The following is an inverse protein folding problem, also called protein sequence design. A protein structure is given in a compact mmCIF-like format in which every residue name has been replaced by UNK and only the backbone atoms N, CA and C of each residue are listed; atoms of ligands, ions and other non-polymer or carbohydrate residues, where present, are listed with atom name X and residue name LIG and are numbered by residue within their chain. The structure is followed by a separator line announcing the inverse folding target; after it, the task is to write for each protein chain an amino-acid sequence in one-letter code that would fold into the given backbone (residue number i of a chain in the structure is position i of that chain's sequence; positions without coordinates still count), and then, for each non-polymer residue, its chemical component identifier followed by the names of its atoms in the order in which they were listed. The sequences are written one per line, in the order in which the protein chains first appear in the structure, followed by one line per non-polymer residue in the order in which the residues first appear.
data_IF_989257253484
#
_entry.id   IF_989257253484
#
_cell.length_a   1.000
_cell.length_b   1.000
_cell.length_c   1.000
_cell.angle_alpha   90.00
_cell.angle_beta   90.00
_cell.angle_gamma   90.00
#
_symmetry.space_group_name_H-M   'P 1'
#
loop_
_entity.id
_entity.type
_entity.pdbx_description
1 polymer ?
#
# COMPACT_ATOMS: atom_id res chain seq x y z
N UNK A 1 -5.71 -44.59 11.89
CA UNK A 1 -5.33 -43.06 11.71
C UNK A 1 -5.85 -42.53 10.21
N UNK A 2 -5.20 -43.10 8.94
CA UNK A 2 -5.74 -42.45 7.62
C UNK A 2 -7.19 -42.92 7.43
N UNK A 3 -7.51 -43.80 8.03
CA UNK A 3 -9.30 -44.45 7.48
C UNK A 3 -10.64 -44.19 8.27
N UNK A 4 -9.86 -43.82 9.38
CA UNK A 4 -10.83 -43.54 10.58
C UNK A 4 -11.06 -41.91 10.48
N UNK A 5 -10.51 -40.80 10.37
CA UNK A 5 -10.83 -39.61 10.39
C UNK A 5 -11.38 -39.24 8.80
N UNK A 6 -11.16 -39.54 7.85
CA UNK A 6 -12.89 -39.36 6.71
C UNK A 6 -11.55 -38.04 5.95
N UNK A 7 -10.70 -37.91 6.14
CA UNK A 7 -9.93 -36.53 5.39
C UNK A 7 -9.34 -36.88 3.72
N UNK A 8 -8.92 -36.05 3.18
CA UNK A 8 -8.13 -35.89 2.11
C UNK A 8 -6.68 -36.02 2.29
N UNK A 9 -5.39 -36.82 1.71
CA UNK A 9 -4.41 -36.31 1.40
C UNK A 9 -3.85 -35.51 1.65
N UNK A 10 -4.80 -34.16 1.62
CA UNK A 10 -4.16 -32.59 1.68
C UNK A 10 -4.34 -31.91 2.77
N UNK A 11 -5.91 -32.44 3.27
CA UNK A 11 -6.12 -31.81 4.46
C UNK A 11 -5.44 -32.63 5.90
N UNK A 12 -4.59 -33.69 5.73
CA UNK A 12 -3.69 -34.23 6.79
C UNK A 12 -2.49 -34.05 6.41
N UNK A 13 -2.04 -33.25 5.21
CA UNK A 13 -0.77 -32.68 5.11
C UNK A 13 -0.33 -31.47 6.13
N UNK A 14 -2.21 -30.58 5.56
CA UNK A 14 -2.32 -29.34 6.46
C UNK A 14 -2.06 -29.29 8.08
N UNK A 15 -3.51 -30.53 8.47
CA UNK A 15 -3.15 -30.57 9.85
C UNK A 15 -2.03 -31.10 10.89
N UNK A 16 -1.29 -31.74 9.68
CA UNK A 16 -0.05 -32.43 9.93
C UNK A 16 1.27 -30.97 10.40
N UNK A 17 0.79 -30.33 9.43
CA UNK A 17 2.05 -28.88 9.88
C UNK A 17 1.14 -27.83 10.51
N UNK A 18 0.21 -27.75 10.89
CA UNK A 18 -0.64 -27.28 11.73
C UNK A 18 -0.26 -27.60 13.54
N UNK A 19 -0.08 -28.73 13.76
CA UNK A 19 -0.07 -29.63 14.61
C UNK A 19 1.52 -29.15 14.82
N UNK A 20 2.43 -29.42 14.04
CA UNK A 20 3.75 -28.93 14.26
C UNK A 20 4.00 -27.75 14.55
N UNK A 21 3.66 -26.76 14.02
CA UNK A 21 3.63 -24.95 14.25
C UNK A 21 2.93 -24.60 15.33
N UNK A 22 2.00 -25.54 15.77
CA UNK A 22 1.42 -25.36 17.18
C UNK A 22 2.06 -25.62 18.43
N UNK A 23 3.41 -27.05 18.43
CA UNK A 23 3.86 -27.15 19.16
C UNK A 23 5.34 -26.49 19.00
N UNK A 24 5.87 -26.08 17.99
CA UNK A 24 7.38 -25.33 17.72
C UNK A 24 6.67 -23.97 18.38
N UNK A 25 5.97 -23.31 18.14
CA UNK A 25 5.60 -21.73 18.45
C UNK A 25 4.78 -21.39 19.75
N UNK A 26 4.57 -22.50 20.20
CA UNK A 26 3.93 -22.59 21.52
C UNK A 26 4.91 -22.04 22.72
N UNK A 27 6.67 -22.74 22.57
CA UNK A 27 7.70 -22.37 23.53
C UNK A 27 8.21 -21.39 23.05
N UNK A 28 8.42 -20.89 21.62
CA UNK A 28 8.78 -19.81 21.42
C UNK A 28 7.91 -18.36 22.11
N UNK A 29 6.68 -18.71 21.72
CA UNK A 29 5.74 -17.34 22.18
C UNK A 29 5.90 -17.53 23.80
N UNK A 30 6.37 -18.41 24.71
CA UNK A 30 5.86 -18.46 26.45
C UNK A 30 7.51 -17.52 26.37
N UNK A 31 8.19 -17.68 25.37
CA UNK A 31 9.87 -16.96 26.05
C UNK A 31 9.62 -15.83 25.23
N UNK A 32 9.53 -15.56 24.26
CA UNK A 32 9.29 -13.95 23.42
C UNK A 32 8.48 -14.30 22.53
N UNK A 33 7.15 -13.44 23.36
CA UNK A 33 5.69 -13.64 22.42
C UNK A 33 5.76 -11.98 21.66
N UNK A 34 6.87 -12.40 20.50
CA UNK A 34 6.21 -11.66 18.79
C UNK A 34 5.17 -12.37 18.12
N UNK A 35 4.85 -11.31 17.35
CA UNK A 35 4.11 -11.64 15.89
C UNK A 35 4.38 -12.79 15.54
N UNK A 36 4.31 -13.85 14.64
CA UNK A 36 4.54 -14.85 14.29
C UNK A 36 3.69 -15.74 12.86
N UNK A 37 4.68 -15.34 11.61
CA UNK A 37 3.45 -15.68 10.64
C UNK A 37 4.31 -16.77 9.82
N UNK A 38 2.85 -17.12 8.70
CA UNK A 38 3.47 -18.19 7.87
C UNK A 38 3.23 -17.07 6.63
N UNK A 39 4.35 -17.98 5.71
CA UNK A 39 4.08 -17.45 3.84
C UNK A 39 3.79 -19.14 3.45
N UNK A 40 2.86 -18.62 2.09
CA UNK A 40 3.22 -19.51 1.66
C UNK A 40 3.14 -18.98 -0.05
N UNK A 41 3.79 -19.81 -1.52
CA UNK A 41 3.72 -19.63 -2.70
C UNK A 41 2.13 -19.70 -3.34
N UNK A 42 1.51 -18.48 -3.98
CA UNK A 42 0.19 -18.64 -4.15
C UNK A 42 0.12 -19.54 -5.24
N UNK A 43 -0.67 -20.76 -5.26
CA UNK A 43 -1.51 -21.18 -5.85
C UNK A 43 -2.03 -20.77 -7.18
N UNK A 44 -1.49 -20.39 -8.14
CA UNK A 44 -2.71 -19.61 -8.88
C UNK A 44 -3.95 -20.14 -9.65
N UNK A 45 -4.46 -21.13 -9.27
CA UNK A 45 -5.87 -22.52 -9.75
C UNK A 45 -6.30 -22.20 -8.07
N UNK A 46 -5.74 -22.31 -6.99
CA UNK A 46 -6.36 -22.40 -5.93
C UNK A 46 -5.86 -21.33 -4.41
N UNK A 47 -5.78 -20.16 -4.70
CA UNK A 47 -4.85 -18.96 -3.77
C UNK A 47 -5.98 -19.61 -2.70
N UNK A 48 -5.41 -19.80 -1.29
CA UNK A 48 -5.46 -19.50 -0.27
C UNK A 48 -6.33 -20.53 0.24
N UNK A 49 -6.39 -21.95 -0.46
CA UNK A 49 -6.96 -23.22 -0.40
C UNK A 49 -6.86 -23.75 1.21
N UNK A 50 -6.18 -23.57 1.72
CA UNK A 50 -5.55 -23.49 3.57
C UNK A 50 -5.46 -22.84 4.69
N UNK A 51 -5.58 -21.50 3.91
CA UNK A 51 -5.91 -20.09 4.53
C UNK A 51 -6.80 -20.57 5.74
N UNK A 52 -7.95 -20.75 5.83
CA UNK A 52 -9.01 -21.14 6.89
C UNK A 52 -8.38 -22.13 7.87
N UNK A 53 -8.06 -23.24 7.52
CA UNK A 53 -7.21 -24.01 7.83
C UNK A 53 -6.31 -23.73 9.14
N UNK A 54 -5.64 -22.98 8.51
CA UNK A 54 -4.66 -22.85 9.53
C UNK A 54 -5.11 -21.74 10.03
N UNK A 55 -5.43 -20.95 9.61
CA UNK A 55 -6.22 -19.55 10.62
C UNK A 55 -7.27 -20.02 11.64
N UNK A 56 -8.08 -21.20 11.61
CA UNK A 56 -8.68 -21.57 12.36
C UNK A 56 -8.30 -22.57 13.41
N UNK A 57 -6.95 -23.34 12.47
CA UNK A 57 -6.30 -24.84 13.70
C UNK A 57 -4.99 -24.37 14.62
N UNK A 58 -4.22 -23.65 13.38
CA UNK A 58 -3.33 -22.57 14.29
C UNK A 58 -3.10 -21.70 14.90
N UNK A 59 -3.45 -21.78 16.31
CA UNK A 59 -3.71 -20.83 16.90
C UNK A 59 -2.09 -20.09 17.48
N UNK A 60 -1.04 -20.79 17.37
CA UNK A 60 0.31 -20.38 17.57
C UNK A 60 0.78 -19.65 16.50
N UNK A 61 0.45 -19.33 15.72
CA UNK A 61 0.33 -18.50 14.09
C UNK A 61 -0.65 -17.23 14.26
N UNK A 62 -0.09 -16.57 14.02
CA UNK A 62 -1.03 -14.37 14.00
C UNK A 62 -1.43 -14.57 13.16
N UNK A 63 -1.07 -14.72 11.75
CA UNK A 63 -1.80 -14.90 10.42
C UNK A 63 -0.75 -15.89 9.41
N UNK A 64 -1.26 -15.55 8.31
CA UNK A 64 -0.76 -16.04 7.06
C UNK A 64 -0.82 -14.95 5.74
N UNK A 65 0.44 -15.10 5.10
CA UNK A 65 0.62 -14.31 4.26
C UNK A 65 0.85 -14.96 2.72
N UNK A 66 0.81 -14.61 1.76
CA UNK A 66 1.15 -14.84 0.18
C UNK A 66 2.37 -14.64 -0.03
N UNK A 67 2.78 -14.93 -0.80
CA UNK A 67 4.33 -14.62 -1.66
C UNK A 67 3.41 -14.28 -3.11
N UNK A 68 3.60 -13.07 -3.71
CA UNK A 68 2.47 -13.03 -4.82
C UNK A 68 3.66 -12.39 -5.38
N UNK A 69 4.21 -13.62 -6.67
CA UNK A 69 4.80 -13.07 -7.65
C UNK A 69 3.85 -13.05 -9.01
N UNK A 70 2.29 -12.71 -8.91
CA UNK A 70 1.84 -12.31 -10.16
C UNK A 70 1.76 -10.87 -10.75
N UNK A 71 1.32 -10.71 -12.11
CA UNK A 71 1.64 -9.36 -12.78
C UNK A 71 0.48 -8.74 -13.10
N UNK A 72 -1.08 -8.88 -12.76
CA UNK A 72 -1.63 -8.11 -13.08
C UNK A 72 -2.27 -7.54 -12.12
N UNK A 73 -2.88 -6.22 -11.50
CA UNK A 73 -3.01 -5.81 -10.33
C UNK A 73 -4.64 -6.69 -10.21
N UNK A 74 -5.35 -7.05 -11.03
CA UNK A 74 -6.58 -8.40 -11.35
C UNK A 74 -5.76 -9.51 -10.01
N UNK A 75 -4.77 -9.90 -10.50
CA UNK A 75 -4.43 -11.61 -9.80
C UNK A 75 -3.86 -10.88 -8.21
N UNK A 76 -3.61 -9.79 -8.08
CA UNK A 76 -3.26 -9.29 -6.66
C UNK A 76 -4.51 -8.85 -5.84
N UNK A 77 -5.77 -8.34 -6.43
CA UNK A 77 -6.72 -8.29 -5.55
C UNK A 77 -7.46 -9.87 -5.53
N UNK A 78 -7.39 -10.93 -6.58
CA UNK A 78 -7.76 -12.22 -5.91
C UNK A 78 -6.92 -12.53 -4.68
N UNK A 79 -5.55 -12.33 -5.34
CA UNK A 79 -4.41 -12.88 -4.10
C UNK A 79 -5.27 -12.52 -2.62
N UNK A 80 -5.03 -11.07 -2.46
CA UNK A 80 -5.43 -10.56 -1.28
C UNK A 80 -6.94 -10.67 -1.13
N UNK A 81 -8.41 -10.96 -1.65
CA UNK A 81 -9.10 -11.94 -1.13
C UNK A 81 -8.82 -12.81 -0.43
N UNK A 82 -8.44 -13.69 -0.78
CA UNK A 82 -8.37 -15.13 -0.21
C UNK A 82 -7.60 -15.59 0.99
N UNK A 83 -6.61 -14.36 2.05
CA UNK A 83 -5.82 -14.43 2.61
C UNK A 83 -6.56 -13.21 3.61
N UNK A 84 -7.37 -12.46 3.21
CA UNK A 84 -8.99 -11.37 3.89
C UNK A 84 -9.64 -12.30 4.73
N UNK A 85 -9.02 -13.09 5.08
CA UNK A 85 -10.25 -14.12 5.83
C UNK A 85 -10.35 -14.28 7.51
N UNK A 86 -11.60 -14.14 8.12
CA UNK A 86 -11.50 -14.17 9.57
C UNK A 86 -10.72 -13.18 10.37
N UNK A 87 -9.92 -13.69 11.27
CA UNK A 87 -8.97 -12.98 11.98
C UNK A 87 -7.73 -12.82 11.17
N UNK A 88 -7.73 -13.30 10.11
CA UNK A 88 -6.31 -12.95 9.86
C UNK A 88 -6.09 -11.54 9.16
N UNK A 89 -5.05 -11.21 9.52
CA UNK A 89 -4.03 -9.87 9.33
C UNK A 89 -3.99 -9.88 7.83
N UNK A 90 -3.95 -9.03 6.83
CA UNK A 90 -3.91 -8.94 5.43
C UNK A 90 -2.20 -8.75 5.36
N UNK A 91 -1.10 -9.18 4.82
CA UNK A 91 0.11 -9.01 4.42
C UNK A 91 1.10 -9.45 3.04
N UNK A 92 1.84 -8.77 2.40
CA UNK A 92 2.11 -9.69 1.37
C UNK A 92 3.77 -9.86 1.79
N UNK A 93 3.65 -11.18 2.17
CA UNK A 93 5.28 -11.50 2.50
C UNK A 93 6.39 -11.60 1.74
N UNK A 94 5.98 -11.72 0.14
CA UNK A 94 6.87 -11.19 -0.50
C UNK A 94 6.01 -10.69 -2.00
N UNK A 95 6.84 -10.07 -2.39
CA UNK A 95 6.76 -9.13 -4.07
C UNK A 95 7.71 -9.27 -4.63
N UNK A 96 7.34 -9.82 -5.88
CA UNK A 96 8.64 -9.69 -7.23
C UNK A 96 8.96 -8.27 -7.25
N UNK A 97 10.43 -7.84 -7.26
CA UNK A 97 11.72 -6.93 -7.46
C UNK A 97 12.06 -6.55 -9.14
N UNK A 98 11.18 -7.83 -10.06
CA UNK A 98 11.38 -7.39 -11.40
C UNK A 98 10.49 -6.36 -11.76
N UNK A 99 10.89 -5.45 -12.61
CA UNK A 99 10.27 -4.37 -13.23
C UNK A 99 8.82 -4.70 -13.65
N UNK A 100 8.30 -5.84 -14.08
CA UNK A 100 7.14 -6.50 -14.47
C UNK A 100 6.10 -6.62 -13.32
N UNK A 101 6.93 -6.77 -11.93
CA UNK A 101 6.18 -6.68 -10.81
C UNK A 101 5.41 -5.27 -10.57
N UNK A 102 5.62 -4.34 -11.16
CA UNK A 102 4.74 -3.04 -10.67
C UNK A 102 4.98 -3.04 -9.10
N UNK A 103 5.84 -3.37 -8.20
CA UNK A 103 6.04 -2.99 -7.04
C UNK A 103 5.20 -1.62 -6.30
N UNK A 104 5.85 -0.94 -7.12
CA UNK A 104 5.49 0.26 -6.30
C UNK A 104 3.82 1.23 -6.33
N UNK A 105 3.38 0.22 -7.86
CA UNK A 105 1.52 0.31 -8.07
C UNK A 105 1.21 -0.32 -6.66
N UNK A 106 1.61 -1.62 -7.08
CA UNK A 106 1.22 -2.86 -6.27
C UNK A 106 0.96 -2.04 -4.72
N UNK A 107 2.03 -1.54 -4.39
CA UNK A 107 2.28 -0.95 -2.96
C UNK A 107 0.98 -0.53 -2.60
N UNK A 108 0.62 0.60 -3.48
CA UNK A 108 -0.47 1.53 -3.14
C UNK A 108 -1.63 0.83 -3.40
N UNK A 109 -1.86 -0.25 -4.37
CA UNK A 109 -2.92 -1.01 -4.60
C UNK A 109 -3.43 -1.78 -2.95
N UNK A 110 -2.77 -2.50 -2.56
CA UNK A 110 -2.33 -3.47 -1.25
C UNK A 110 -3.15 -2.41 -0.18
N UNK A 111 -2.66 -1.26 0.14
CA UNK A 111 -3.04 -1.25 1.53
C UNK A 111 -3.93 -0.08 0.86
N UNK A 112 -4.25 0.74 -0.13
CA UNK A 112 -5.48 1.53 -0.05
C UNK A 112 -6.98 1.11 -0.69
N UNK A 113 -6.51 0.19 -1.42
CA UNK A 113 -7.94 -0.63 -1.95
C UNK A 113 -8.13 -1.98 -0.96
N UNK A 114 -7.29 -2.94 -0.75
CA UNK A 114 -7.29 -4.10 0.11
C UNK A 114 -7.73 -3.85 1.51
N UNK A 115 -6.49 -2.87 2.22
CA UNK A 115 -6.36 -3.11 3.59
C UNK A 115 -4.78 -3.75 3.97
N UNK A 116 -4.06 -3.89 3.48
CA UNK A 116 -3.23 -5.20 3.50
C UNK A 116 -2.09 -3.96 4.55
N UNK A 117 -1.96 -4.50 5.88
CA UNK A 117 -1.26 -3.81 6.55
C UNK A 117 0.70 -3.89 6.63
N UNK A 118 0.81 -4.60 5.38
CA UNK A 118 2.36 -4.89 5.11
C UNK A 118 2.60 -5.68 3.70
N UNK A 119 3.89 -4.85 2.85
CA UNK A 119 3.96 -5.18 1.92
C UNK A 119 5.60 -4.95 1.56
N UNK A 120 5.98 -6.40 1.25
CA UNK A 120 7.82 -6.69 0.88
C UNK A 120 8.00 -7.40 -0.16
N UNK A 121 8.89 -6.36 -0.63
CA UNK A 121 9.23 -7.11 -2.10
C UNK A 121 10.79 -7.43 -1.49
N UNK A 122 10.78 -8.87 -1.97
CA UNK A 122 11.58 -9.93 -1.91
C UNK A 122 12.97 -9.70 -2.65
N UNK A 123 14.42 -9.99 -1.97
CA UNK A 123 15.61 -9.68 -2.82
C UNK A 123 16.05 -7.91 -3.12
N UNK A 124 15.59 -7.17 -2.12
CA UNK A 124 15.79 -5.85 -2.68
C UNK A 124 16.98 -5.64 -2.62
N UNK A 125 18.33 -6.15 -2.52
CA UNK A 125 19.57 -5.77 -1.91
C UNK A 125 20.41 -6.52 -3.23
N UNK A 126 19.80 -7.75 -4.05
CA UNK A 126 20.73 -8.60 -4.68
C UNK A 126 19.82 -8.81 -6.14
N UNK A 127 19.99 -9.18 -7.07
CA UNK A 127 20.26 -9.70 -8.76
C UNK A 127 18.94 -10.61 -8.68
N UNK A 128 17.87 -10.87 -8.54
CA UNK A 128 17.03 -11.75 -8.46
C UNK A 128 15.61 -12.07 -9.49
N UNK A 129 15.98 -12.61 -10.27
CA UNK A 129 14.76 -12.48 -11.55
C UNK A 129 14.30 -13.91 -11.79
N UNK A 130 13.09 -14.18 -11.62
CA UNK A 130 12.66 -15.36 -11.42
C UNK A 130 12.15 -15.39 -12.98
N UNK A 131 11.69 -14.49 -13.57
CA UNK A 131 10.97 -14.71 -14.95
C UNK A 131 12.52 -14.71 -15.95
N UNK A 132 13.39 -13.88 -15.61
CA UNK A 132 14.58 -14.27 -16.68
C UNK A 132 15.03 -15.28 -16.89
N UNK A 133 14.78 -16.22 -16.22
CA UNK A 133 15.12 -17.34 -15.95
C UNK A 133 13.94 -18.76 -16.78
N UNK A 134 12.66 -18.46 -16.60
CA UNK A 134 11.69 -19.23 -17.56
C UNK A 134 10.89 -18.53 -18.90
N UNK A 135 11.25 -17.22 -19.42
CA UNK A 135 10.47 -16.72 -20.37
C UNK A 135 11.59 -15.74 -21.12
N UNK A 136 12.66 -15.90 -20.84
CA UNK A 136 13.42 -15.43 -21.62
C UNK A 136 14.00 -13.67 -21.76
N UNK A 137 13.34 -13.31 -20.97
CA UNK A 137 13.14 -11.86 -21.48
C UNK A 137 13.66 -11.22 -19.90
N UNK A 138 14.75 -9.90 -20.81
CA UNK A 138 16.04 -9.41 -20.17
C UNK A 138 14.53 -8.84 -19.03
N UNK A 139 14.51 -9.10 -18.22
CA UNK A 139 13.94 -8.02 -17.14
C UNK A 139 15.03 -7.48 -16.55
N UNK A 140 14.89 -6.43 -15.66
CA UNK A 140 15.58 -5.34 -15.02
C UNK A 140 15.10 -5.35 -13.25
N UNK A 141 16.12 -6.40 -12.34
CA UNK A 141 15.78 -6.58 -11.05
C UNK A 141 15.74 -5.60 -10.69
N UNK A 142 15.66 -5.32 -9.28
CA UNK A 142 15.28 -4.02 -8.54
C UNK A 142 17.06 -3.64 -8.62
N UNK A 143 17.85 -4.69 -8.40
CA UNK A 143 19.35 -4.20 -8.06
C UNK A 143 19.83 -5.42 -9.78
N UNK A 144 20.98 -5.08 -10.35
CA UNK A 144 21.76 -5.57 -11.05
C UNK A 144 22.84 -6.38 -10.53
N UNK A 145 23.20 -7.27 -11.25
CA UNK A 145 24.06 -8.05 -10.59
C UNK A 145 25.78 -7.18 -10.56
N UNK A 146 25.61 -6.08 -11.05
CA UNK A 146 26.87 -5.09 -10.68
C UNK A 146 26.58 -3.76 -9.85
N UNK A 147 25.19 -4.76 -8.70
CA UNK A 147 24.59 -3.58 -8.07
C UNK A 147 24.37 -2.08 -8.59
N UNK A 148 24.06 -1.78 -9.34
CA UNK A 148 23.18 -0.84 -9.80
C UNK A 148 21.53 -1.14 -9.37
N UNK A 149 20.65 -0.32 -9.05
CA UNK A 149 20.05 0.25 -8.82
C UNK A 149 18.88 0.46 -10.03
N UNK A 150 17.65 -0.04 -10.84
CA UNK A 150 16.80 0.40 -11.35
C UNK A 150 15.81 1.32 -11.51
N UNK A 151 15.12 1.27 -12.04
CA UNK A 151 14.23 2.51 -12.53
C UNK A 151 13.19 2.43 -10.87
N UNK A 152 12.64 1.13 -11.53
CA UNK A 152 11.51 0.42 -10.61
C UNK A 152 11.87 0.27 -9.54
N UNK A 153 13.26 0.05 -8.81
CA UNK A 153 13.34 0.03 -7.05
C UNK A 153 13.52 1.67 -7.45
N UNK A 154 14.14 2.98 -8.00
CA UNK A 154 13.75 4.26 -7.72
C UNK A 154 12.42 4.36 -7.35
N UNK A 155 11.73 4.12 -8.17
CA UNK A 155 10.29 4.28 -8.34
C UNK A 155 9.74 3.63 -7.07
N UNK A 156 10.12 2.59 -6.40
CA UNK A 156 9.73 1.90 -5.31
C UNK A 156 9.69 2.65 -3.99
N UNK A 157 11.17 3.36 -4.21
CA UNK A 157 11.66 4.03 -2.81
C UNK A 157 10.89 5.21 -2.99
N UNK A 158 10.61 5.83 -4.09
CA UNK A 158 9.74 7.30 -3.64
C UNK A 158 8.43 6.52 -3.23
N UNK A 159 7.71 5.86 -3.51
CA UNK A 159 6.57 5.13 -3.36
C UNK A 159 6.33 4.63 -1.56
N UNK A 160 7.45 4.12 -1.31
CA UNK A 160 7.99 4.06 0.48
C UNK A 160 8.24 4.90 0.89
N UNK A 161 9.02 6.10 0.55
CA UNK A 161 9.21 7.31 0.98
C UNK A 161 7.99 8.14 1.58
N UNK A 162 7.04 8.19 0.19
CA UNK A 162 5.45 8.86 0.38
C UNK A 162 4.46 8.13 1.35
N UNK A 163 4.20 6.78 1.13
CA UNK A 163 3.23 5.79 2.61
C UNK A 163 4.10 6.64 4.06
N UNK A 164 5.79 6.66 3.83
CA UNK A 164 5.93 6.49 5.41
C UNK A 164 5.71 7.85 5.71
N UNK A 165 5.46 8.89 5.32
CA UNK A 165 5.21 10.16 6.10
C UNK A 165 3.91 10.25 6.51
N UNK A 166 3.08 9.39 6.40
CA UNK A 166 1.72 8.98 6.77
C UNK A 166 1.29 7.79 7.61
N UNK A 167 2.16 6.86 7.43
CA UNK A 167 2.05 5.59 7.89
C UNK A 167 0.77 5.11 8.65
N UNK A 168 1.23 5.63 10.71
CA UNK A 168 -0.04 5.41 11.14
C UNK A 168 -0.85 5.72 11.08
N UNK A 169 -1.55 7.16 10.30
CA UNK A 169 -3.08 7.80 9.82
C UNK A 169 -3.47 6.84 8.51
N UNK A 170 -2.68 6.29 7.28
CA UNK A 170 -3.00 5.52 6.49
C UNK A 170 -3.31 4.43 6.79
N UNK A 171 -2.40 3.77 8.03
CA UNK A 171 -3.53 2.48 8.83
C UNK A 171 -4.41 2.36 9.27
N UNK A 172 -4.84 3.75 9.93
CA UNK A 172 -6.33 3.72 10.80
C UNK A 172 -7.09 4.15 9.91
N UNK A 173 -7.06 4.72 8.54
CA UNK A 173 -8.24 5.26 7.73
C UNK A 173 -8.30 4.65 6.62
N UNK A 174 -7.55 3.28 6.46
CA UNK A 174 -7.28 2.89 4.63
C UNK A 174 -8.80 1.59 4.58
N UNK A 175 -9.24 1.97 3.48
CA UNK A 175 -10.68 1.60 3.24
C UNK A 175 -11.71 2.19 3.84
N UNK A 176 -11.67 3.60 4.70
CA UNK A 176 -12.56 4.24 5.58
C UNK A 176 -13.50 5.35 4.49
N UNK A 177 -14.53 6.00 4.52
CA UNK A 177 -14.90 6.97 3.82
C UNK A 177 -13.61 8.38 4.22
N UNK A 178 -12.91 8.25 5.26
CA UNK A 178 -12.09 9.41 5.23
C UNK A 178 -10.54 9.03 4.46
N UNK A 179 -10.71 8.09 3.78
CA UNK A 179 -9.10 8.35 2.33
C UNK A 179 -10.15 8.41 1.22
N UNK A 180 -8.91 8.84 0.19
CA UNK A 180 -9.21 8.58 -1.36
C UNK A 180 -7.96 8.67 -1.52
N UNK A 181 -8.05 7.85 -2.78
CA UNK A 181 -6.60 7.28 -3.61
C UNK A 181 -6.92 7.59 -4.61
N UNK A 182 -6.01 7.78 -5.80
CA UNK A 182 -6.07 7.81 -7.47
C UNK A 182 -4.79 7.34 -7.55
N UNK A 183 -4.78 6.75 -8.71
CA UNK A 183 -3.39 5.29 -9.25
C UNK A 183 -4.14 5.75 -10.67
N UNK A 184 -2.59 6.12 -11.70
CA UNK A 184 -2.27 5.87 -12.47
C UNK A 184 -1.91 4.44 -13.17
N UNK A 185 -2.81 3.87 -14.33
CA UNK A 185 -2.56 2.52 -14.73
C UNK A 185 -1.57 2.84 -16.07
N UNK A 186 -1.03 3.54 -15.94
CA UNK A 186 -0.20 3.39 -17.40
C UNK A 186 -0.03 4.63 -18.13
N UNK A 187 -1.31 5.38 -17.93
CA UNK A 187 -2.07 6.51 -18.86
C UNK A 187 -2.19 7.90 -17.92
N UNK A 188 -1.68 8.85 -18.21
CA UNK A 188 -1.92 10.22 -17.10
C UNK A 188 -3.43 10.39 -17.46
N UNK A 189 -3.56 10.96 -15.94
CA UNK A 189 -5.21 11.10 -15.96
C UNK A 189 -5.37 12.45 -15.23
N UNK A 190 -6.39 13.06 -15.43
CA UNK A 190 -6.54 14.33 -14.52
C UNK A 190 -8.48 13.79 -13.81
N UNK A 191 -8.18 14.00 -12.98
CA UNK A 191 -9.46 13.73 -11.86
C UNK A 191 -9.63 15.22 -11.23
N UNK A 192 -10.75 15.35 -10.97
CA UNK A 192 -11.74 16.53 -9.85
C UNK A 192 -12.54 16.08 -9.11
N UNK A 193 -12.55 16.18 -7.59
CA UNK A 193 -13.40 15.76 -6.55
C UNK A 193 -13.74 16.49 -5.87
N UNK A 194 -15.32 16.81 -5.57
CA UNK A 194 -15.49 17.79 -4.31
C UNK A 194 -15.84 16.94 -3.20
N UNK A 195 -14.83 17.02 -2.51
CA UNK A 195 -14.93 16.70 -0.89
C UNK A 195 -14.26 17.11 0.28
N UNK A 196 -14.77 17.14 1.08
CA UNK A 196 -14.62 17.35 2.55
C UNK A 196 -14.30 18.43 2.70
N UNK A 197 -15.08 19.65 2.28
CA UNK A 197 -15.12 21.07 1.71
C UNK A 197 -13.94 21.53 0.73
N UNK A 198 -13.77 20.49 0.17
CA UNK A 198 -12.47 20.92 -0.92
C UNK A 198 -12.82 20.60 -2.01
N UNK A 199 -12.09 21.67 -3.22
CA UNK A 199 -12.15 21.21 -4.85
C UNK A 199 -10.75 20.50 -5.10
N UNK A 200 -10.72 19.25 -5.09
CA UNK A 200 -9.25 18.35 -5.20
C UNK A 200 -9.37 18.24 -6.86
N UNK A 201 -8.38 18.44 -7.36
CA UNK A 201 -7.67 18.05 -8.68
C UNK A 201 -6.62 17.53 -8.62
N UNK A 202 -6.57 16.29 -9.13
CA UNK A 202 -5.46 15.34 -9.71
C UNK A 202 -4.66 15.36 -10.45
N UNK A 203 -3.70 15.68 -11.00
CA UNK A 203 -3.24 15.95 -12.47
C UNK A 203 -1.52 14.75 -11.72
N UNK A 204 -2.02 13.03 -12.13
CA UNK A 204 -1.47 11.97 -12.48
C UNK A 204 -0.73 11.91 -13.32
N UNK A 205 0.96 11.47 -13.65
CA UNK A 205 1.08 11.55 -14.42
C UNK A 205 1.40 9.73 -14.58
N UNK A 206 2.24 8.99 -15.71
CA UNK A 206 1.88 7.84 -16.47
C UNK A 206 2.23 6.84 -15.21
N UNK A 207 3.16 7.13 -14.22
CA UNK A 207 3.05 6.28 -12.89
C UNK A 207 2.43 6.71 -11.47
N UNK A 208 1.79 7.93 -11.54
CA UNK A 208 0.53 9.22 -10.82
C UNK A 208 0.27 8.08 -9.85
N UNK A 209 0.50 8.38 -8.50
CA UNK A 209 -0.28 7.91 -7.39
C UNK A 209 -0.68 9.04 -6.11
N UNK A 210 -1.40 9.13 -5.49
CA UNK A 210 -1.93 10.11 -4.54
C UNK A 210 -2.83 9.11 -3.50
N UNK A 211 -2.75 9.81 -2.25
CA UNK A 211 -3.71 9.79 -0.88
C UNK A 211 -3.62 10.84 -0.26
N UNK A 212 -4.89 11.25 -0.20
CA UNK A 212 -5.45 12.45 0.38
C UNK A 212 -6.69 12.03 1.51
N UNK A 213 -6.18 11.81 2.93
CA UNK A 213 -6.61 12.06 4.39
C UNK A 213 -7.48 12.55 4.88
N UNK A 214 -8.41 11.97 5.20
CA UNK A 214 -9.25 13.57 6.21
C UNK A 214 -8.78 12.73 7.85
N UNK A 215 -7.44 13.52 8.39
CA UNK A 215 -7.12 13.16 9.30
C UNK A 215 -7.97 14.30 10.60
N UNK A 216 -8.52 14.94 10.48
CA UNK A 216 -9.34 15.87 10.86
C UNK A 216 -10.53 16.66 11.01
N UNK A 217 -11.36 17.12 11.26
CA UNK A 217 -12.86 17.82 10.43
C UNK A 217 -12.59 18.59 9.20
N UNK A 218 -11.31 19.50 9.51
CA UNK A 218 -11.29 20.16 8.78
C UNK A 218 -9.31 20.25 8.33
N UNK A 219 -9.13 18.95 8.55
CA UNK A 219 -7.55 19.00 8.69
C UNK A 219 -7.17 17.52 7.74
N UNK A 220 -6.26 18.03 6.59
CA UNK A 220 -6.09 16.59 6.00
C UNK A 220 -4.75 16.69 5.33
N UNK A 221 -4.05 15.06 5.36
CA UNK A 221 -2.79 14.94 4.81
C UNK A 221 -2.90 14.67 3.11
N UNK A 222 -1.99 15.31 2.54
CA UNK A 222 -1.87 14.65 0.80
C UNK A 222 -0.58 14.07 0.41
N UNK A 223 -0.01 12.79 0.11
CA UNK A 223 0.54 12.39 -0.40
C UNK A 223 1.20 11.66 -1.41
N UNK A 224 1.74 11.63 -2.07
CA UNK A 224 2.23 10.95 -3.30
C UNK A 224 3.08 10.52 -3.91
N UNK A 225 3.32 10.23 -5.03
CA UNK A 225 4.18 10.05 -6.22
C UNK A 225 3.85 10.54 -7.41
N UNK A 226 4.35 11.62 -8.45
CA UNK A 226 4.39 11.97 -9.95
C UNK A 226 2.82 12.07 -10.08
N UNK A 227 2.77 13.35 -9.09
CA UNK A 227 1.47 13.85 -9.17
C UNK A 227 0.99 15.45 -8.44
N UNK A 228 0.63 16.13 -9.54
CA UNK A 228 0.67 17.28 -9.14
C UNK A 228 -1.45 17.34 -8.72
N UNK A 229 -1.27 18.12 -7.30
CA UNK A 229 -2.44 18.54 -6.78
C UNK A 229 -3.09 19.97 -6.49
N UNK A 230 -3.66 19.95 -7.08
CA UNK A 230 -4.77 21.52 -7.16
C UNK A 230 -5.35 21.09 -6.04
N UNK A 231 -5.88 22.26 -5.31
CA UNK A 231 -6.78 22.54 -4.03
C UNK A 231 -7.68 23.79 -3.83
N UNK A 232 -8.74 23.57 -3.57
CA UNK A 232 -9.35 25.06 -3.49
C UNK A 232 -10.71 24.89 -2.90
N UNK A 233 -10.63 25.88 -1.60
CA UNK A 233 -11.71 25.79 -0.42
C UNK A 233 -13.38 25.66 -1.62
N UNK A 234 -14.36 25.09 -1.02
CA UNK A 234 -15.52 24.89 -1.72
C UNK A 234 -16.50 26.72 -1.47
N UNK A 235 -16.14 26.84 0.25
CA UNK A 235 -16.23 27.88 0.63
C UNK A 235 -15.65 29.14 0.24
N UNK A 236 -15.46 30.00 -0.59
CA UNK A 236 -14.44 31.18 -0.44
C UNK A 236 -14.23 32.12 0.47
N UNK A 237 -15.25 31.52 2.21
CA UNK A 237 -14.43 32.36 3.13
C UNK A 237 -13.83 31.45 3.98
N UNK A 238 -13.57 30.52 3.61
CA UNK A 238 -12.73 29.30 4.28
C UNK A 238 -11.25 29.56 3.49
N UNK A 239 -10.22 29.75 4.32
CA UNK A 239 -8.47 29.80 4.28
C UNK A 239 -8.01 28.34 4.19
N UNK A 240 -6.48 28.17 3.06
CA UNK A 240 -6.12 26.91 3.09
C UNK A 240 -4.73 27.55 4.04
N UNK A 241 -4.84 26.50 4.74
CA UNK A 241 -3.02 26.48 5.48
C UNK A 241 -2.57 25.73 5.39
N UNK A 242 -1.32 25.70 4.29
CA UNK A 242 -0.59 24.19 3.78
C UNK A 242 0.89 24.75 4.46
N UNK A 243 1.33 23.32 4.44
CA UNK A 243 2.42 22.94 5.28
C UNK A 243 3.03 21.55 4.90
N UNK A 244 4.05 21.67 4.28
CA UNK A 244 4.98 20.58 3.80
C UNK A 244 5.50 19.60 4.81
N UNK A 245 5.87 18.49 4.97
CA UNK A 245 6.40 18.01 6.38
C UNK A 245 6.26 16.41 6.42
N UNK A 246 5.86 16.01 7.30
CA UNK A 246 5.61 14.50 7.76
C UNK A 246 4.98 14.01 9.01
N UNK A 247 4.03 13.14 9.48
CA UNK A 247 4.02 12.58 10.85
C UNK A 247 5.46 12.10 11.22
N UNK A 248 5.29 12.11 12.63
CA UNK A 248 6.10 11.40 13.59
C UNK A 248 4.69 10.82 14.54
N UNK A 249 4.53 9.89 14.66
CA UNK A 249 3.44 9.25 15.40
C UNK A 249 1.85 9.86 15.25
N UNK A 250 1.64 10.80 16.17
CA UNK A 250 0.59 11.56 16.27
C UNK A 250 0.75 13.04 15.75
N UNK A 251 1.92 13.09 15.71
CA UNK A 251 2.28 14.77 15.76
C UNK A 251 2.85 15.00 14.17
N UNK A 252 1.87 16.04 13.72
CA UNK A 252 2.64 16.32 12.40
C UNK A 252 3.94 17.77 12.64
N UNK A 253 4.83 17.41 11.68
CA UNK A 253 6.46 17.99 12.01
C UNK A 253 5.95 18.74 10.58
N UNK A 254 5.97 20.42 10.57
CA UNK A 254 6.07 20.99 9.62
C UNK A 254 7.60 21.35 9.41
N UNK A 255 7.50 20.74 7.82
CA UNK A 255 9.01 21.22 7.46
C UNK A 255 8.87 22.79 6.65
N UNK A 256 7.93 23.02 5.99
CA UNK A 256 8.09 24.41 5.77
C UNK A 256 6.45 24.97 5.12
N UNK A 257 5.79 26.13 5.53
CA UNK A 257 4.49 26.38 5.16
C UNK A 257 4.46 27.07 4.01
N UNK A 258 3.79 26.68 3.63
CA UNK A 258 3.04 27.04 2.10
C UNK A 258 2.05 28.18 1.85
N UNK A 259 2.82 29.01 1.09
CA UNK A 259 1.35 30.26 0.90
C UNK A 259 0.80 30.13 -0.15
N UNK A 260 -0.80 29.90 -0.04
CA UNK A 260 -1.77 29.63 -0.66
C UNK A 260 -1.43 30.85 -2.02
N UNK A 261 -2.00 30.80 -2.98
CA UNK A 261 -1.91 31.71 -4.62
C UNK A 261 -3.81 32.22 -4.47
N UNK A 262 -3.67 33.42 -4.40
CA UNK A 262 -5.18 34.13 -4.09
C UNK A 262 -5.32 34.58 -6.12
N UNK A 263 -6.20 33.53 -6.53
CA UNK A 263 -6.94 33.33 -7.63
C UNK A 263 -7.89 34.61 -8.12
N UNK A 264 -7.42 35.51 -8.77
CA UNK A 264 -8.00 36.81 -9.27
C UNK A 264 -9.14 36.85 -10.88
N UNK A 265 -9.05 35.51 -11.36
CA UNK A 265 -9.68 35.57 -12.70
C UNK A 265 -11.10 34.66 -12.95
N UNK A 266 -11.77 35.67 -13.19
CA UNK A 266 -13.27 34.47 -13.93
C UNK A 266 -14.38 35.19 -12.71
N UNK A 267 -15.71 35.42 -12.92
CA UNK A 267 -16.68 36.07 -12.57
C UNK A 267 -17.03 36.14 -11.40
N UNK A 268 -17.11 34.54 -10.78
CA UNK A 268 -17.50 33.47 -9.59
C UNK A 268 -16.72 33.31 -8.29
N UNK A 269 -15.08 33.70 -8.43
CA UNK A 269 -14.12 32.95 -7.58
C UNK A 269 -13.34 34.08 -7.51
N UNK A 270 -13.78 35.62 -7.05
CA UNK A 270 -12.90 36.91 -6.30
C UNK A 270 -12.70 36.36 -4.89
N UNK A 271 -11.25 35.84 -4.53
CA UNK A 271 -10.31 36.16 -3.24
C UNK A 271 -10.77 34.64 -2.49
N UNK A 272 -10.82 33.50 -3.29
CA UNK A 272 -10.58 32.00 -2.31
C UNK A 272 -8.86 31.38 -2.95
N UNK A 273 -8.78 30.88 -1.86
CA UNK A 273 -6.97 30.18 -1.62
C UNK A 273 -7.11 29.22 -2.42
N UNK A 274 -6.49 29.33 -3.34
CA UNK A 274 -5.35 27.96 -4.11
C UNK A 274 -4.37 27.40 -3.96
N UNK A 275 -3.90 26.03 -3.77
CA UNK A 275 -2.57 25.53 -3.46
C UNK A 275 -2.84 24.45 -4.66
N UNK A 276 -1.52 24.56 -5.18
CA UNK A 276 -0.80 23.86 -6.02
C UNK A 276 0.25 22.89 -5.18
N UNK A 277 0.09 21.90 -5.81
CA UNK A 277 1.32 20.98 -4.89
C UNK A 277 1.99 19.97 -5.48
N UNK A 278 3.07 19.89 -5.55
CA UNK A 278 3.93 18.71 -6.37
C UNK A 278 4.06 17.21 -5.51
N UNK A 279 3.78 16.66 -5.67
CA UNK A 279 3.85 15.20 -5.02
C UNK A 279 5.24 14.43 -5.00
N UNK A 280 5.87 15.29 -6.28
CA UNK A 280 6.64 13.76 -7.12
C UNK A 280 8.06 13.35 -5.97
N UNK A 281 8.35 13.48 -5.69
CA UNK A 281 9.33 13.53 -4.42
C UNK A 281 9.20 12.35 -3.47
N UNK A 282 8.04 11.88 -3.31
CA UNK A 282 7.39 11.72 -1.77
C UNK A 282 6.94 12.27 -0.43
N UNK A 283 7.10 13.76 -0.78
CA UNK A 283 6.40 14.77 0.12
C UNK A 283 5.06 14.22 0.18
N UNK A 284 4.97 14.44 1.84
CA UNK A 284 3.85 14.89 2.25
C UNK A 284 3.44 16.56 2.60
N UNK A 285 1.97 16.56 2.71
CA UNK A 285 1.16 18.04 2.84
C UNK A 285 -0.07 17.76 3.72
N UNK A 286 0.40 18.44 5.11
CA UNK A 286 -0.97 18.81 5.67
C UNK A 286 -1.43 20.37 5.29
N UNK A 287 -2.92 19.85 5.22
CA UNK A 287 -3.75 20.83 4.43
C UNK A 287 -4.71 21.16 5.98
N UNK A 288 -5.25 22.48 6.18
CA UNK A 288 -6.22 23.39 7.20
C UNK A 288 -7.22 24.17 6.53
N UNK A 289 -8.50 24.00 6.21
CA UNK A 289 -8.98 24.41 6.62
C UNK A 289 -9.73 25.51 7.15
N UNK A 290 -9.47 26.68 7.72
CA UNK A 290 -9.58 27.59 8.68
C UNK A 290 -11.08 28.37 8.04
#
# INVERSE_FOLDING_TARGET
MYEEEGGSEFEFGVRSLTRYLNELLKDQKRIFPVLTYVNFPINPLRPGENVEMYVNECHSVDFIAPDYYGFTPGDLAFAIQHFKIGRNIPFIAEHSTESVGEAATNLYLAVCEHGVQGFSPWAIDHAFGWRAWRDGVQEKPFVSRNGEWSDAAVSYGRAQTAMNCASRQIAALAGTEDMMHYISYGTPRKIEERRWGIRWRFIAGKDGKCIALRTGENDFTLLGVDTIAAICPINPEKRLLIEEGRWNDEVWVSKRKISPISVSEGADEKGTDYGELDLDNGTAFRIILK
#
